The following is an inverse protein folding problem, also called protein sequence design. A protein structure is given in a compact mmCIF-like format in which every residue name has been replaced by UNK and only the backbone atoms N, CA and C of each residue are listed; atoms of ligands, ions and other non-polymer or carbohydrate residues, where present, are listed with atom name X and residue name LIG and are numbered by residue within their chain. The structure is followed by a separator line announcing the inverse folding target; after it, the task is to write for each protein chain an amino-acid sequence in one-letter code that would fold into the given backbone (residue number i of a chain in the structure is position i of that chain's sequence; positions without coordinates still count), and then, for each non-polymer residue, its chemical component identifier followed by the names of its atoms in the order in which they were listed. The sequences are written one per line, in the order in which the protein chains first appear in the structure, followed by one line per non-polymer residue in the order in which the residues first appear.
data_IF_878543272007
#
_entry.id   IF_878543272007
#
_cell.length_a   1.000
_cell.length_b   1.000
_cell.length_c   1.000
_cell.angle_alpha   90.00
_cell.angle_beta   90.00
_cell.angle_gamma   90.00
#
_symmetry.space_group_name_H-M   'P 1'
#
loop_
_entity.id
_entity.type
_entity.pdbx_description
1 polymer ?
#
# COMPACT_ATOMS: atom_id res chain seq x y z
N UNK A 1 -9.07 -19.40 0.17
CA UNK A 1 -7.20 -20.15 -0.40
C UNK A 1 -7.40 -20.69 -1.48
N UNK A 2 -7.93 -22.02 -0.81
CA UNK A 2 -7.14 -23.38 -1.55
C UNK A 2 -8.15 -23.91 -2.77
N UNK A 3 -9.19 -23.36 -2.68
CA UNK A 3 -9.81 -23.26 -4.15
C UNK A 3 -8.78 -22.16 -5.22
N UNK A 4 -8.43 -21.36 -5.07
CA UNK A 4 -7.63 -19.88 -6.10
C UNK A 4 -6.81 -20.63 -6.49
N UNK A 5 -5.48 -21.19 -4.78
CA UNK A 5 -4.45 -21.81 -5.09
C UNK A 5 -4.55 -23.02 -6.24
N UNK A 6 -5.38 -23.62 -6.25
CA UNK A 6 -5.92 -25.01 -7.08
C UNK A 6 -6.21 -24.45 -8.56
N UNK A 7 -6.68 -23.44 -9.05
CA UNK A 7 -7.23 -23.06 -10.26
C UNK A 7 -5.99 -21.77 -10.65
N UNK A 8 -4.90 -21.16 -9.90
CA UNK A 8 -3.81 -20.63 -9.93
C UNK A 8 -2.89 -21.75 -10.49
N UNK A 9 -2.45 -22.65 -10.06
CA UNK A 9 -1.48 -24.36 -9.93
C UNK A 9 -2.24 -24.40 -11.50
N UNK A 10 -3.37 -24.83 -11.93
CA UNK A 10 -4.37 -25.30 -12.83
C UNK A 10 -3.57 -24.76 -14.31
N UNK A 11 -3.67 -23.20 -13.92
CA UNK A 11 -3.80 -22.30 -15.43
C UNK A 11 -2.34 -21.94 -15.40
N UNK A 12 -1.58 -22.05 -14.77
CA UNK A 12 0.43 -22.21 -14.95
C UNK A 12 0.76 -23.36 -15.48
N UNK A 13 -0.03 -24.37 -15.02
CA UNK A 13 0.35 -26.11 -15.65
C UNK A 13 -0.30 -25.90 -17.52
N UNK A 14 -1.14 -25.00 -17.44
CA UNK A 14 -1.64 -25.06 -19.05
C UNK A 14 -0.92 -24.03 -19.90
N UNK A 15 0.32 -23.28 -19.43
CA UNK A 15 0.94 -22.75 -19.59
C UNK A 15 0.60 -21.40 -19.63
N UNK A 16 -0.79 -20.92 -19.31
CA UNK A 16 -1.36 -19.71 -18.96
C UNK A 16 -0.31 -18.80 -17.77
N UNK A 17 0.14 -17.39 -18.93
CA UNK A 17 0.21 -16.22 -17.38
C UNK A 17 -0.91 -16.29 -16.27
N UNK A 18 -0.41 -16.09 -15.19
CA UNK A 18 -1.77 -16.40 -14.38
C UNK A 18 -1.22 -14.93 -13.23
N UNK A 19 -2.15 -13.99 -12.44
CA UNK A 19 -1.87 -13.62 -11.38
C UNK A 19 -2.96 -13.40 -10.08
N UNK A 20 -2.74 -13.66 -8.85
CA UNK A 20 -2.94 -12.70 -7.87
C UNK A 20 -3.34 -12.27 -7.23
N UNK A 21 -4.23 -10.96 -6.71
CA UNK A 21 -4.49 -10.03 -6.72
C UNK A 21 -5.09 -9.93 -5.41
N UNK A 22 -4.42 -9.26 -4.16
CA UNK A 22 -5.30 -8.97 -3.27
C UNK A 22 -5.15 -7.75 -2.56
N UNK A 23 -6.18 -6.89 -1.79
CA UNK A 23 -5.78 -5.77 -1.26
C UNK A 23 -5.17 -5.73 0.01
N UNK A 24 -4.84 -6.18 0.84
CA UNK A 24 -3.79 -6.57 1.97
C UNK A 24 -3.02 -7.33 2.05
N UNK A 25 -2.23 -6.99 2.95
CA UNK A 25 -0.21 -7.66 2.69
C UNK A 25 -0.95 -8.72 3.49
N UNK A 26 -1.67 -9.27 4.28
CA UNK A 26 -2.06 -10.25 5.16
C UNK A 26 -2.99 -11.48 4.09
N UNK A 27 -3.81 -10.92 3.93
CA UNK A 27 -4.00 -11.57 2.69
C UNK A 27 -3.18 -12.53 1.44
N UNK A 28 -2.16 -11.04 0.92
CA UNK A 28 -1.28 -12.23 -0.29
C UNK A 28 -0.37 -12.19 0.70
N UNK A 29 0.26 -12.50 1.81
CA UNK A 29 0.84 -13.74 2.52
C UNK A 29 0.39 -14.74 2.53
N UNK A 30 -0.94 -14.72 3.05
CA UNK A 30 -1.75 -16.19 3.20
C UNK A 30 -2.12 -16.87 2.14
N UNK A 31 -2.53 -16.25 1.11
CA UNK A 31 -2.41 -17.05 -0.54
C UNK A 31 -1.11 -17.38 -0.93
N UNK A 32 0.00 -16.32 -0.83
CA UNK A 32 1.08 -16.75 -1.44
C UNK A 32 1.40 -17.92 -0.67
N UNK A 33 1.38 -18.39 0.87
CA UNK A 33 1.28 -19.39 1.68
C UNK A 33 1.06 -20.89 1.03
N UNK A 34 -0.17 -20.52 0.64
CA UNK A 34 -1.52 -21.69 0.15
C UNK A 34 -1.13 -22.36 -0.95
N UNK A 35 -0.74 -21.33 -2.02
CA UNK A 35 0.24 -21.47 -3.18
C UNK A 35 1.21 -22.11 -3.28
N UNK A 36 2.11 -22.11 -2.53
CA UNK A 36 3.33 -22.77 -2.26
C UNK A 36 3.42 -23.61 -1.71
N UNK A 37 2.96 -24.24 -0.48
CA UNK A 37 2.43 -25.03 -0.14
C UNK A 37 1.56 -26.27 -1.18
N UNK A 38 0.93 -25.71 -2.07
CA UNK A 38 0.27 -26.27 -3.05
C UNK A 38 1.04 -27.24 -3.96
N UNK A 39 2.11 -25.99 -4.51
CA UNK A 39 3.19 -26.87 -5.34
C UNK A 39 3.94 -27.03 -5.07
N UNK A 40 4.46 -27.22 -3.54
CA UNK A 40 5.31 -28.16 -2.84
C UNK A 40 4.89 -29.65 -2.76
N UNK A 41 3.42 -30.11 -2.37
CA UNK A 41 2.41 -31.28 -2.59
C UNK A 41 2.92 -31.62 -4.08
N UNK A 42 2.68 -30.77 -5.17
CA UNK A 42 2.66 -31.46 -5.96
C UNK A 42 4.03 -31.61 -6.80
N UNK A 43 4.93 -31.48 -6.30
CA UNK A 43 6.54 -31.77 -6.53
C UNK A 43 7.04 -30.55 -7.42
N UNK A 44 5.85 -29.73 -7.69
CA UNK A 44 6.61 -27.87 -8.40
C UNK A 44 7.32 -27.31 -8.21
N UNK A 45 7.98 -27.16 -6.61
CA UNK A 45 8.37 -26.47 -5.86
C UNK A 45 9.15 -27.75 -4.64
N UNK A 46 10.66 -27.55 -4.85
CA UNK A 46 11.26 -28.76 -3.78
C UNK A 46 12.58 -27.71 -3.46
N UNK A 47 13.05 -29.20 -2.36
CA UNK A 47 14.43 -29.08 -1.94
C UNK A 47 14.81 -27.60 -1.10
N UNK A 48 16.21 -27.19 -0.95
CA UNK A 48 16.81 -26.86 0.24
C UNK A 48 16.11 -25.32 -0.23
N UNK A 49 15.57 -24.58 0.94
CA UNK A 49 14.80 -22.92 0.60
C UNK A 49 16.38 -22.80 1.23
N UNK A 50 16.69 -21.35 0.12
CA UNK A 50 18.15 -20.73 0.33
C UNK A 50 16.94 -19.19 0.79
N UNK A 51 18.04 -18.44 2.16
CA UNK A 51 17.00 -17.44 2.41
C UNK A 51 17.71 -15.92 1.93
N UNK A 52 16.95 -15.67 1.79
CA UNK A 52 17.51 -13.42 0.76
C UNK A 52 17.39 -12.74 1.64
N UNK A 53 17.70 -11.60 2.18
CA UNK A 53 17.52 -10.33 2.71
C UNK A 53 16.21 -9.73 2.10
N UNK A 54 15.53 -9.27 2.80
CA UNK A 54 14.36 -8.48 1.72
C UNK A 54 14.13 -6.82 2.30
N UNK A 55 14.09 -5.99 2.01
CA UNK A 55 13.95 -4.57 2.68
C UNK A 55 12.27 -4.34 1.91
N UNK A 56 11.78 -3.75 2.76
CA UNK A 56 10.01 -3.32 3.12
C UNK A 56 10.63 -1.56 3.42
N UNK A 57 9.67 -0.82 2.46
CA UNK A 57 9.37 0.45 2.54
C UNK A 57 9.09 0.77 3.62
N UNK A 58 9.10 1.08 4.80
CA UNK A 58 8.47 1.94 5.71
C UNK A 58 7.54 2.93 5.76
N UNK A 59 7.81 3.49 4.47
CA UNK A 59 6.37 4.02 4.13
C UNK A 59 6.09 5.69 4.82
N UNK A 60 7.26 5.80 5.29
CA UNK A 60 7.33 7.28 6.26
C UNK A 60 7.53 8.48 5.48
N UNK A 61 6.69 9.30 5.57
CA UNK A 61 6.52 10.38 4.79
C UNK A 61 7.87 11.25 5.13
N UNK A 62 8.03 12.75 4.52
CA UNK A 62 9.47 13.17 4.64
C UNK A 62 9.46 14.07 6.09
N UNK A 63 8.89 14.51 6.62
CA UNK A 63 8.09 14.57 7.91
C UNK A 63 8.52 13.53 8.81
N UNK A 64 8.24 12.40 9.10
CA UNK A 64 8.23 11.71 9.45
C UNK A 64 10.11 10.84 9.20
N UNK A 65 10.33 10.84 8.06
CA UNK A 65 12.18 10.58 8.11
C UNK A 65 12.92 11.60 8.97
N UNK A 66 12.22 13.20 8.59
CA UNK A 66 12.96 14.25 9.43
C UNK A 66 13.20 13.83 10.55
N UNK A 67 12.42 12.87 11.31
CA UNK A 67 12.23 12.73 12.94
C UNK A 67 12.81 11.92 13.51
N UNK A 68 13.89 11.42 14.13
CA UNK A 68 14.99 10.67 14.88
C UNK A 68 14.04 9.41 15.57
N UNK A 69 12.70 9.67 16.06
CA UNK A 69 11.84 8.66 17.08
C UNK A 69 11.08 8.07 16.10
N UNK A 70 11.13 8.13 15.03
CA UNK A 70 10.49 7.03 13.68
C UNK A 70 11.40 6.17 13.63
N UNK A 71 12.70 6.01 13.78
CA UNK A 71 13.64 5.18 13.20
C UNK A 71 13.81 3.75 14.76
N UNK A 72 14.57 2.79 14.25
CA UNK A 72 14.60 1.45 15.11
C UNK A 72 16.24 1.16 14.26
N UNK A 73 16.92 0.81 15.38
CA UNK A 73 17.82 0.04 15.04
C UNK A 73 18.01 -0.96 14.43
N UNK A 74 18.82 -1.57 13.11
CA UNK A 74 18.08 -2.33 12.09
C UNK A 74 17.86 -1.92 10.76
N UNK A 75 17.21 -1.10 11.33
CA UNK A 75 16.67 0.08 9.78
C UNK A 75 17.49 0.26 9.09
N UNK A 76 17.02 0.22 7.49
CA UNK A 76 18.17 0.38 6.10
C UNK A 76 17.46 1.77 5.61
N UNK A 77 18.39 2.62 5.64
CA UNK A 77 18.14 4.27 5.03
C UNK A 77 19.08 3.64 3.38
N UNK A 78 18.40 4.06 2.70
CA UNK A 78 19.05 3.80 1.22
C UNK A 78 18.79 5.39 0.43
N UNK A 79 19.84 5.89 0.10
CA UNK A 79 20.17 7.33 -0.87
C UNK A 79 19.12 7.16 -2.30
N UNK A 80 18.51 8.04 -2.46
CA UNK A 80 17.84 8.30 -3.53
C UNK A 80 19.15 9.17 -4.55
N UNK A 81 19.53 9.93 -3.94
CA UNK A 81 20.35 11.31 -4.54
C UNK A 81 21.77 10.89 -4.03
N UNK A 82 22.60 11.57 -4.63
CA UNK A 82 24.04 11.65 -3.89
C UNK A 82 24.36 13.01 -2.80
N UNK A 83 24.82 12.69 -1.99
CA UNK A 83 24.77 13.72 -0.54
C UNK A 83 26.10 13.53 -0.25
N UNK A 84 26.94 14.33 0.35
CA UNK A 84 28.14 14.60 0.88
C UNK A 84 28.16 13.27 1.90
N UNK A 85 29.43 12.03 1.98
CA UNK A 85 29.31 11.39 2.29
C UNK A 85 28.57 10.10 1.91
N UNK A 86 27.35 10.29 1.31
CA UNK A 86 26.35 9.08 0.58
C UNK A 86 26.39 8.90 -0.97
N UNK A 87 26.46 7.95 -1.00
CA UNK A 87 26.44 7.52 -2.54
C UNK A 87 25.33 7.37 -2.91
N UNK A 88 24.59 7.27 -4.16
CA UNK A 88 23.51 7.29 -5.19
C UNK A 88 22.81 5.36 -4.64
N UNK A 89 22.25 5.03 -4.18
CA UNK A 89 22.28 3.98 -3.72
C UNK A 89 22.58 2.99 -2.51
N UNK A 90 23.56 4.24 -2.00
CA UNK A 90 24.50 3.50 -0.82
C UNK A 90 22.89 2.95 0.27
N UNK A 91 22.92 2.39 0.76
CA UNK A 91 22.53 1.64 2.01
C UNK A 91 23.59 1.36 3.32
N UNK A 92 22.77 2.33 4.32
CA UNK A 92 23.16 2.38 5.47
C UNK A 92 22.13 1.70 7.02
N UNK A 93 22.80 0.68 7.42
CA UNK A 93 21.99 -0.02 8.38
C UNK A 93 21.98 1.55 9.92
N UNK A 94 20.68 1.51 10.27
CA UNK A 94 20.61 2.16 11.44
C UNK A 94 20.97 1.78 12.70
N UNK A 95 22.06 2.62 13.03
CA UNK A 95 22.56 2.20 14.26
C UNK A 95 22.12 3.42 15.51
N UNK A 96 22.58 4.70 14.93
CA UNK A 96 21.95 5.58 15.87
C UNK A 96 20.89 6.62 14.32
N UNK A 97 19.94 7.00 14.87
CA UNK A 97 19.12 7.83 14.10
C UNK A 97 19.72 9.28 14.31
N UNK A 98 20.06 9.68 15.09
CA UNK A 98 21.05 11.29 15.09
C UNK A 98 22.26 11.13 14.70
N UNK A 99 22.67 10.27 14.26
CA UNK A 99 23.79 10.29 13.08
C UNK A 99 23.56 10.32 11.18
N UNK A 100 22.24 10.53 11.40
CA UNK A 100 21.63 10.26 9.71
C UNK A 100 21.46 12.03 9.42
N UNK A 101 21.34 12.01 8.06
CA UNK A 101 21.16 13.77 7.58
C UNK A 101 19.89 13.84 7.25
N UNK A 102 19.06 13.54 8.73
CA UNK A 102 17.81 13.69 8.77
C UNK A 102 17.06 15.08 8.37
N UNK A 103 18.01 16.16 7.91
CA UNK A 103 17.69 17.82 7.59
C UNK A 103 17.73 17.40 5.67
N UNK A 104 18.19 16.20 5.07
CA UNK A 104 17.76 15.74 3.78
C UNK A 104 17.03 14.16 3.41
N UNK A 105 16.28 14.27 4.72
CA UNK A 105 15.15 13.31 4.61
C UNK A 105 14.43 13.57 3.12
N UNK A 106 14.35 14.23 2.25
CA UNK A 106 14.28 14.23 0.64
C UNK A 106 15.02 13.50 0.00
N UNK A 107 16.56 12.69 0.71
CA UNK A 107 17.33 12.29 -0.25
C UNK A 107 17.62 10.77 0.31
N UNK A 108 16.60 10.01 0.94
CA UNK A 108 16.44 9.14 1.21
C UNK A 108 15.47 8.48 1.75
N UNK A 109 14.92 6.85 1.36
CA UNK A 109 14.16 6.00 2.11
C UNK A 109 14.78 5.57 3.05
N UNK A 110 13.32 4.77 3.75
CA UNK A 110 13.84 3.99 5.48
C UNK A 110 12.82 2.75 4.96
N UNK A 111 14.15 1.70 5.47
CA UNK A 111 13.35 0.66 5.33
C UNK A 111 13.43 -0.59 6.01
N UNK A 112 12.60 -1.64 6.43
CA UNK A 112 12.42 -2.68 7.30
C UNK A 112 13.26 -3.91 6.62
N UNK A 113 14.34 -4.24 7.46
CA UNK A 113 15.09 -5.31 7.30
C UNK A 113 13.98 -6.64 7.48
N UNK A 114 13.87 -7.51 6.47
CA UNK A 114 13.03 -8.83 6.65
C UNK A 114 13.68 -9.73 5.68
N UNK A 115 13.43 -11.20 5.94
CA UNK A 115 13.78 -12.15 4.94
C UNK A 115 12.70 -12.62 4.19
N UNK A 116 13.13 -13.57 3.06
CA UNK A 116 12.39 -14.46 2.63
C UNK A 116 13.18 -15.59 1.84
N UNK A 117 12.50 -17.30 1.75
CA UNK A 117 13.39 -18.23 1.73
C UNK A 117 12.80 -18.66 -0.04
N UNK A 118 13.46 -18.90 -0.83
CA UNK A 118 13.15 -19.15 -1.91
C UNK A 118 13.83 -20.49 -2.30
N UNK A 119 13.06 -21.29 -3.03
CA UNK A 119 13.54 -22.30 -4.28
C UNK A 119 13.82 -22.15 -5.30
N UNK A 120 14.31 -23.05 -6.41
CA UNK A 120 14.26 -23.19 -7.80
C UNK A 120 12.73 -23.54 -8.23
N UNK A 121 12.33 -22.93 -8.82
CA UNK A 121 10.75 -22.71 -9.26
C UNK A 121 9.69 -21.81 -8.93
N UNK A 122 10.30 -20.91 -7.87
CA UNK A 122 9.46 -19.79 -6.94
C UNK A 122 9.45 -18.63 -8.10
N UNK A 123 8.11 -18.06 -7.76
CA UNK A 123 7.99 -16.53 -8.66
C UNK A 123 8.72 -15.72 -7.86
N UNK A 124 9.27 -14.74 -8.21
CA UNK A 124 9.40 -13.58 -7.47
C UNK A 124 9.23 -12.18 -8.48
N UNK A 125 9.20 -11.53 -7.42
CA UNK A 125 8.75 -9.77 -8.01
C UNK A 125 9.46 -8.87 -7.70
N UNK A 126 10.26 -8.07 -8.91
CA UNK A 126 11.27 -6.95 -8.55
C UNK A 126 9.87 -5.46 -7.26
N UNK A 127 11.12 -5.04 -6.20
CA UNK A 127 10.16 -3.92 -5.32
C UNK A 127 10.40 -2.88 -6.12
N UNK A 128 11.76 -3.09 -6.20
CA UNK A 128 12.38 -1.24 -6.81
C UNK A 128 13.26 -1.61 -8.31
N UNK A 129 13.54 -0.49 -8.53
CA UNK A 129 14.56 -0.57 -9.93
C UNK A 129 16.02 -0.89 -9.67
N UNK A 130 16.27 -1.69 -10.28
CA UNK A 130 18.13 -2.13 -10.24
C UNK A 130 18.76 -2.61 -11.36
N UNK A 131 19.81 -3.21 -11.20
CA UNK A 131 20.56 -4.04 -12.27
C UNK A 131 20.69 -5.41 -11.64
N UNK A 132 21.22 -6.20 -12.93
CA UNK A 132 21.90 -7.12 -12.57
C UNK A 132 22.78 -7.50 -11.88
N UNK A 133 23.53 -8.34 -11.18
CA UNK A 133 25.08 -8.42 -10.48
C UNK A 133 25.87 -8.06 -11.31
N UNK A 134 26.11 -8.55 -12.62
CA UNK A 134 27.13 -8.11 -13.94
C UNK A 134 26.42 -6.60 -14.02
N UNK A 135 25.49 -6.10 -13.50
CA UNK A 135 25.27 -4.53 -14.19
C UNK A 135 25.03 -4.64 -15.62
N UNK A 136 24.38 -5.60 -16.04
CA UNK A 136 24.28 -5.60 -17.68
C UNK A 136 23.01 -5.24 -18.43
N UNK A 137 21.89 -5.26 -16.89
CA UNK A 137 20.56 -5.45 -17.54
C UNK A 137 19.93 -4.51 -15.96
N UNK A 138 18.63 -4.33 -16.74
CA UNK A 138 18.08 -3.86 -15.52
C UNK A 138 16.88 -4.19 -14.70
N UNK A 139 16.75 -3.98 -13.72
CA UNK A 139 15.59 -4.89 -13.02
C UNK A 139 14.25 -3.48 -12.75
N UNK A 140 13.42 -3.99 -13.83
CA UNK A 140 12.17 -3.02 -12.89
C UNK A 140 10.88 -3.11 -12.19
N UNK A 141 10.94 -2.03 -11.30
CA UNK A 141 9.85 -2.14 -10.05
C UNK A 141 8.54 -3.20 -11.28
N UNK A 142 8.08 -3.88 -10.41
CA UNK A 142 6.74 -5.20 -10.88
C UNK A 142 7.38 -6.35 -11.74
N UNK A 143 8.86 -6.13 -12.06
CA UNK A 143 9.09 -7.60 -13.16
C UNK A 143 9.05 -8.56 -12.41
N UNK A 144 7.97 -9.59 -13.03
CA UNK A 144 7.84 -10.89 -12.59
C UNK A 144 9.28 -12.25 -13.05
N UNK A 145 9.65 -12.72 -12.55
CA UNK A 145 10.58 -14.09 -12.81
C UNK A 145 10.72 -15.02 -12.22
N UNK A 146 10.73 -16.11 -12.82
CA UNK A 146 10.83 -17.48 -12.03
C UNK A 146 11.93 -17.57 -11.07
N UNK A 147 12.61 -18.20 -10.40
CA UNK A 147 13.75 -18.84 -9.67
C UNK A 147 14.21 -20.06 -10.09
N UNK A 148 15.32 -19.76 -11.15
CA UNK A 148 15.98 -20.69 -11.51
C UNK A 148 17.18 -22.38 -10.79
N UNK A 149 17.92 -21.24 -10.69
CA UNK A 149 18.73 -21.75 -9.77
C UNK A 149 19.21 -20.74 -8.83
N UNK A 150 20.51 -21.13 -7.58
CA UNK A 150 21.35 -20.43 -7.24
C UNK A 150 22.41 -20.95 -7.63
N UNK A 151 23.79 -19.64 -7.41
CA UNK A 151 25.14 -19.86 -7.81
C UNK A 151 26.06 -20.15 -6.30
N UNK A 152 27.00 -20.80 -6.56
CA UNK A 152 27.57 -21.55 -4.97
C UNK A 152 27.96 -19.93 -4.56
N UNK A 153 27.85 -18.56 -5.06
CA UNK A 153 28.50 -17.62 -4.19
C UNK A 153 27.24 -16.99 -3.42
N UNK A 154 25.83 -17.45 -3.73
CA UNK A 154 24.87 -17.58 -3.88
C UNK A 154 23.45 -16.47 -4.22
N UNK A 155 24.01 -15.94 -5.74
CA UNK A 155 23.44 -15.30 -6.53
C UNK A 155 22.43 -16.08 -6.95
N UNK A 156 21.02 -15.16 -7.10
CA UNK A 156 20.15 -15.69 -7.75
C UNK A 156 19.72 -15.87 -9.40
N UNK A 157 19.65 -17.12 -9.76
CA UNK A 157 19.66 -17.40 -11.14
C UNK A 157 18.18 -17.16 -12.02
N UNK A 158 18.02 -16.46 -12.52
CA UNK A 158 16.38 -15.96 -13.06
C UNK A 158 16.52 -16.95 -14.34
N UNK A 159 14.71 -17.47 -14.65
CA UNK A 159 14.57 -17.90 -15.73
C UNK A 159 15.13 -17.33 -17.14
N UNK A 160 14.82 -16.37 -17.26
CA UNK A 160 16.10 -15.92 -18.48
C UNK A 160 17.62 -15.77 -18.43
N UNK A 161 17.97 -16.30 -17.58
CA UNK A 161 19.57 -16.68 -17.61
C UNK A 161 20.03 -15.43 -16.27
N UNK A 162 19.71 -13.92 -16.14
CA UNK A 162 20.16 -13.17 -15.32
C UNK A 162 20.16 -13.56 -14.02
N UNK A 163 21.57 -13.02 -13.51
CA UNK A 163 21.97 -12.70 -12.37
C UNK A 163 21.72 -11.85 -11.32
N UNK A 164 20.74 -12.22 -10.56
CA UNK A 164 20.50 -11.05 -9.37
C UNK A 164 21.05 -11.33 -8.09
N UNK A 165 22.31 -10.57 -7.65
CA UNK A 165 22.56 -10.39 -6.28
C UNK A 165 21.96 -11.16 -4.76
N UNK A 166 22.68 -11.69 -4.09
CA UNK A 166 21.83 -12.14 -3.16
C UNK A 166 21.84 -11.33 -2.07
N UNK A 167 22.35 -10.57 -2.41
CA UNK A 167 22.26 -8.85 -0.93
C UNK A 167 21.41 -7.63 -2.24
N UNK A 168 20.68 -8.01 -3.80
CA UNK A 168 19.76 -7.07 -3.80
C UNK A 168 18.71 -6.69 -2.96
N UNK A 169 18.01 -7.27 -2.39
CA UNK A 169 16.83 -7.05 -1.04
C UNK A 169 15.91 -6.49 -1.40
N UNK A 170 15.57 -5.79 -3.12
CA UNK A 170 13.84 -5.45 -3.34
C UNK A 170 13.64 -6.66 -4.44
N UNK A 171 13.12 -7.39 -3.43
CA UNK A 171 12.78 -8.40 -3.63
C UNK A 171 10.99 -8.65 -2.70
N UNK A 172 10.13 -9.70 -3.23
CA UNK A 172 9.13 -10.29 -3.07
C UNK A 172 8.59 -11.32 -3.65
N UNK A 173 7.99 -12.25 -3.42
CA UNK A 173 6.74 -13.13 -4.02
C UNK A 173 6.20 -12.90 -5.09
N UNK A 174 6.73 -13.41 -6.15
CA UNK A 174 6.11 -12.77 -7.20
C UNK A 174 4.33 -13.47 -7.66
N UNK A 175 3.85 -14.17 -7.02
CA UNK A 175 2.34 -15.16 -6.21
C UNK A 175 1.23 -14.36 -6.38
N UNK A 176 1.10 -13.49 -5.34
CA UNK A 176 0.42 -12.54 -5.24
C UNK A 176 0.86 -11.28 -5.13
N UNK A 177 -0.12 -10.17 -5.80
CA UNK A 177 0.13 -8.63 -5.58
C UNK A 177 -1.39 -8.17 -5.29
N UNK A 178 -0.36 -6.43 -4.59
CA UNK A 178 -1.93 -5.74 -4.29
C UNK A 178 -2.28 -5.01 -5.35
N UNK A 179 -3.76 -4.70 -5.51
CA UNK A 179 -4.80 -4.39 -6.45
C UNK A 179 -3.13 -2.91 -7.66
N UNK A 180 -2.94 -1.88 -6.23
CA UNK A 180 -1.73 -0.78 -7.27
C UNK A 180 -0.93 -1.48 -7.80
N UNK A 181 -0.04 -2.70 -6.93
CA UNK A 181 1.33 -3.43 -7.89
C UNK A 181 0.87 -4.25 -8.99
N UNK A 182 -0.29 -4.19 -9.50
CA UNK A 182 -0.72 -5.03 -10.53
C UNK A 182 -1.20 -4.00 -11.67
N UNK A 183 -1.27 -2.82 -11.76
CA UNK A 183 -1.31 -1.35 -12.23
C UNK A 183 -0.38 -1.86 -13.97
N UNK A 184 -0.69 -1.71 -14.88
CA UNK A 184 0.19 -2.05 -16.05
C UNK A 184 0.20 -3.13 -16.67
N UNK A 185 -0.01 -4.37 -15.84
CA UNK A 185 -0.16 -5.81 -15.67
C UNK A 185 -0.62 -6.14 -17.24
N UNK A 186 -0.76 -7.11 -18.07
CA UNK A 186 -1.44 -7.85 -18.54
C UNK A 186 -1.12 -9.34 -18.68
N UNK A 187 -2.19 -10.01 -17.86
CA UNK A 187 -1.92 -11.45 -18.17
C UNK A 187 -2.92 -12.76 -18.42
N UNK A 188 -2.82 -13.51 -18.90
CA UNK A 188 -3.97 -14.86 -19.52
C UNK A 188 -5.43 -14.62 -18.28
N UNK A 189 -5.15 -14.70 -17.21
CA UNK A 189 -5.77 -15.16 -16.17
C UNK A 189 -5.39 -14.22 -15.06
N UNK A 190 -6.73 -13.70 -14.29
CA UNK A 190 -6.52 -13.01 -12.68
C UNK A 190 -7.65 -13.81 -12.08
N UNK A 191 -6.90 -14.26 -10.90
CA UNK A 191 -7.69 -14.46 -9.46
C UNK A 191 -7.40 -13.24 -8.72
N UNK A 192 -8.64 -12.76 -8.25
CA UNK A 192 -9.00 -11.91 -7.37
C UNK A 192 -9.39 -12.84 -5.76
N UNK A 193 -8.22 -12.51 -4.86
CA UNK A 193 -8.49 -13.01 -3.76
C UNK A 193 -9.33 -12.04 -2.75
N UNK A 194 -10.48 -11.86 -2.29
CA UNK A 194 -10.76 -11.11 -1.40
C UNK A 194 -11.75 -11.33 -0.04
N UNK A 195 -11.54 -11.53 0.99
CA UNK A 195 -12.22 -12.37 2.03
C UNK A 195 -12.63 -11.29 2.91
N UNK A 196 -13.27 -11.37 3.97
CA UNK A 196 -14.00 -10.72 4.66
C UNK A 196 -13.36 -10.03 5.33
N UNK A 197 -12.01 -9.89 5.89
CA UNK A 197 -11.19 -9.37 6.98
C UNK A 197 -10.55 -8.62 5.91
N UNK A 198 -10.58 -8.56 4.25
CA UNK A 198 -10.10 -7.33 3.60
C UNK A 198 -10.85 -6.60 2.72
N UNK A 199 -11.83 -6.60 3.29
CA UNK A 199 -13.44 -5.63 2.87
C UNK A 199 -12.86 -4.70 3.03
N UNK A 200 -12.92 -3.76 4.47
CA UNK A 200 -12.08 -2.56 4.27
C UNK A 200 -11.46 -1.89 3.76
N UNK A 201 -10.51 -2.66 3.02
CA UNK A 201 -9.65 -2.06 1.96
C UNK A 201 -9.78 -2.56 0.95
N UNK A 202 -11.10 -2.73 0.38
CA UNK A 202 -11.63 -3.45 -1.06
C UNK A 202 -12.78 -1.71 -1.53
N UNK A 203 -11.99 -1.30 -2.42
CA UNK A 203 -12.96 -0.26 -3.08
C UNK A 203 -13.03 -0.68 -4.55
N UNK A 204 -14.27 0.03 -5.17
CA UNK A 204 -14.67 -0.26 -6.14
C UNK A 204 -13.90 0.40 -7.43
N UNK A 205 -12.78 1.33 -7.57
CA UNK A 205 -11.79 1.63 -8.22
C UNK A 205 -10.28 0.03 -8.10
N UNK A 206 -10.59 -0.41 -6.76
CA UNK A 206 -9.24 -1.71 -6.57
C UNK A 206 -9.86 -2.27 -7.71
N UNK A 207 -11.61 -2.52 -7.49
CA UNK A 207 -12.07 -4.38 -7.75
C UNK A 207 -11.80 -4.03 -9.21
N UNK A 208 -12.42 -2.89 -9.43
CA UNK A 208 -12.11 -2.58 -11.16
C UNK A 208 -10.70 -2.49 -11.62
N UNK A 209 -9.44 -2.01 -11.71
CA UNK A 209 -8.23 -2.15 -11.88
C UNK A 209 -7.90 -3.94 -11.52
N UNK A 210 -8.12 -4.54 -10.68
CA UNK A 210 -7.80 -5.83 -10.05
C UNK A 210 -8.26 -6.81 -11.02
N UNK A 211 -9.79 -6.98 -12.05
CA UNK A 211 -10.68 -6.86 -12.88
C UNK A 211 -9.77 -7.00 -14.45
N UNK A 212 -9.94 -5.71 -14.79
CA UNK A 212 -9.30 -5.63 -16.04
C UNK A 212 -7.77 -6.08 -16.08
N UNK A 213 -7.52 -6.68 -15.79
CA UNK A 213 -6.19 -7.32 -16.08
C UNK A 213 -5.95 -8.68 -16.78
N UNK A 214 -7.49 -9.27 -16.66
CA UNK A 214 -7.35 -10.63 -17.26
C UNK A 214 -7.51 -10.66 -18.99
N UNK A 215 -6.75 -11.14 -19.70
CA UNK A 215 -6.76 -11.01 -21.08
C UNK A 215 -7.91 -12.12 -21.38
N UNK A 216 -7.49 -13.55 -20.86
CA UNK A 216 -8.66 -14.58 -21.18
C UNK A 216 -10.20 -14.47 -19.94
N UNK A 217 -9.73 -14.40 -18.86
CA UNK A 217 -10.21 -14.27 -17.73
C UNK A 217 -9.95 -13.93 -16.46
N UNK A 218 -11.12 -13.58 -15.68
CA UNK A 218 -10.94 -12.96 -14.08
C UNK A 218 -11.53 -13.69 -13.44
N UNK A 219 -11.73 -14.50 -12.03
CA UNK A 219 -12.22 -15.41 -10.90
C UNK A 219 -12.38 -14.52 -9.55
N UNK A 220 -13.07 -14.35 -9.42
CA UNK A 220 -12.97 -13.56 -7.82
C UNK A 220 -13.28 -14.75 -6.78
N UNK A 221 -12.46 -14.77 -5.82
CA UNK A 221 -12.85 -15.48 -4.60
C UNK A 221 -12.80 -14.83 -3.02
N UNK A 222 -13.93 -15.33 -2.46
CA UNK A 222 -14.62 -14.64 -1.54
C UNK A 222 -15.36 -15.45 -1.07
N UNK A 223 -15.01 -15.09 0.73
CA UNK A 223 -15.95 -16.23 1.57
C UNK A 223 -17.51 -15.56 1.84
N UNK A 224 -17.70 -13.96 1.84
CA UNK A 224 -19.14 -13.61 1.24
C UNK A 224 -19.24 -12.87 0.47
N UNK A 225 -20.23 -13.19 -0.37
CA UNK A 225 -20.44 -12.75 -2.37
C UNK A 225 -21.65 -11.07 -1.83
N UNK A 226 -22.00 -11.33 -1.00
CA UNK A 226 -23.33 -9.68 -0.66
C UNK A 226 -22.15 -8.58 0.31
N UNK A 227 -21.21 -9.58 0.95
CA UNK A 227 -20.57 -8.33 1.72
C UNK A 227 -19.00 -8.02 1.07
N UNK A 228 -18.99 -8.67 -0.08
CA UNK A 228 -18.12 -8.05 -0.90
C UNK A 228 -18.66 -7.25 -1.75
N UNK A 229 -19.81 -7.50 -2.22
CA UNK A 229 -20.82 -6.90 -2.96
C UNK A 229 -20.87 -5.20 -2.66
N UNK A 230 -20.94 -5.37 -1.37
CA UNK A 230 -21.55 -4.08 -0.77
C UNK A 230 -20.27 -3.78 -0.40
N UNK A 231 -19.24 -3.83 -0.09
CA UNK A 231 -17.71 -3.15 0.04
C UNK A 231 -17.52 -2.34 -1.51
N UNK A 232 -17.19 -3.24 -2.29
CA UNK A 232 -17.17 -2.59 -3.55
C UNK A 232 -18.04 -1.67 -4.18
N UNK A 233 -18.99 -1.67 -4.04
CA UNK A 233 -19.98 -0.74 -4.04
C UNK A 233 -19.66 0.99 -3.50
N UNK A 234 -18.73 1.09 -2.53
CA UNK A 234 -18.74 1.99 -2.04
C UNK A 234 -17.37 2.41 -2.98
N UNK A 235 -17.65 4.14 -3.40
CA UNK A 235 -16.13 4.83 -3.85
C UNK A 235 -15.36 5.26 -2.99
N UNK A 236 -14.31 5.18 -3.09
CA UNK A 236 -13.45 5.83 -2.13
C UNK A 236 -13.38 7.37 -3.07
N UNK A 237 -14.36 8.16 -2.70
CA UNK A 237 -14.31 9.37 -3.47
C UNK A 237 -13.54 10.67 -2.36
N UNK A 238 -12.11 10.36 -2.87
CA UNK A 238 -11.42 11.16 -1.87
C UNK A 238 -11.81 12.16 -2.29
N UNK A 239 -12.62 12.85 -1.32
CA UNK A 239 -13.17 14.27 -1.10
C UNK A 239 -11.62 15.18 -0.96
N UNK A 240 -11.56 15.83 -1.77
CA UNK A 240 -10.11 16.63 -1.97
C UNK A 240 -10.01 17.89 -1.19
N UNK A 241 -9.31 18.11 -0.24
CA UNK A 241 -8.69 19.76 0.70
C UNK A 241 -9.78 20.74 0.03
N UNK A 242 -9.96 21.16 -1.10
CA UNK A 242 -10.71 22.13 -2.00
C UNK A 242 -12.00 21.82 -1.69
N UNK A 243 -12.51 20.22 -1.77
CA UNK A 243 -14.03 20.28 -1.68
C UNK A 243 -14.52 20.22 -0.28
N UNK A 244 -13.61 19.73 0.78
CA UNK A 244 -14.20 20.06 2.07
C UNK A 244 -13.86 21.51 2.34
N UNK A 245 -13.13 22.26 1.75
CA UNK A 245 -13.47 23.64 2.09
C UNK A 245 -15.02 24.25 1.63
N UNK A 246 -14.85 23.92 0.08
CA UNK A 246 -15.95 24.01 -0.41
C UNK A 246 -17.46 24.05 -0.09
N UNK A 247 -17.22 22.95 0.36
CA UNK A 247 -18.68 21.82 1.23
C UNK A 247 -18.91 22.70 2.61
N UNK A 248 -17.47 22.81 3.33
CA UNK A 248 -17.90 24.23 4.36
C UNK A 248 -18.09 25.21 4.23
N UNK A 249 -17.91 26.02 3.14
CA UNK A 249 -18.11 27.34 2.64
C UNK A 249 -20.09 27.27 2.01
N UNK A 250 -20.45 25.92 1.67
CA UNK A 250 -21.60 25.84 1.24
C UNK A 250 -22.57 25.46 2.34
N UNK A 251 -22.70 25.36 3.61
CA UNK A 251 -23.08 25.56 4.44
C UNK A 251 -24.15 26.74 5.02
N UNK A 252 -23.44 27.86 4.65
CA UNK A 252 -23.76 28.97 5.56
C UNK A 252 -24.58 29.84 4.34
N UNK A 253 -25.55 29.13 3.67
CA UNK A 253 -26.34 29.90 2.74
C UNK A 253 -27.63 30.13 2.99
N UNK A 254 -27.75 31.07 4.14
CA UNK A 254 -28.97 31.83 4.81
C UNK A 254 -28.70 33.16 4.45
N UNK A 255 -29.79 33.60 3.02
CA UNK A 255 -29.14 34.63 2.57
C UNK A 255 -29.80 35.71 3.75
N UNK A 256 -28.76 36.85 3.61
CA UNK A 256 -28.92 37.94 4.58
C UNK A 256 -30.06 39.38 4.17
N UNK A 257 -31.34 38.17 3.44
CA UNK A 257 -32.31 39.52 3.72
C UNK A 257 -33.82 39.42 4.95
N UNK A 258 -33.64 38.15 5.70
CA UNK A 258 -35.05 38.24 6.52
C UNK A 258 -34.26 38.62 7.75
N UNK A 259 -33.35 39.57 8.15
CA UNK A 259 -32.73 39.25 10.17
C UNK A 259 -33.17 41.02 10.31
N UNK A 260 -33.61 42.04 8.97
CA UNK A 260 -33.96 43.12 9.50
C UNK A 260 -35.33 43.12 9.90
N UNK A 261 -36.56 42.47 9.72
CA UNK A 261 -37.66 42.71 9.50
C UNK A 261 -38.41 41.71 11.17
N UNK A 262 -37.63 40.76 11.54
CA UNK A 262 -37.67 40.15 12.49
C UNK A 262 -37.43 40.93 14.17
N UNK A 263 -36.48 42.17 14.23
CA UNK A 263 -35.97 42.65 14.71
C UNK A 263 -36.83 43.98 15.22
N UNK A 264 -37.47 44.68 14.50
CA UNK A 264 -38.67 45.61 14.49
C UNK A 264 -40.08 45.09 15.18
N UNK A 265 -40.62 43.74 15.25
CA UNK A 265 -41.55 43.06 15.73
C UNK A 265 -41.54 42.74 17.36
N UNK A 266 -39.69 42.83 17.55
CA UNK A 266 -39.35 42.37 19.26
C UNK A 266 -39.30 43.57 19.99
N UNK A 267 -39.31 44.82 19.52
CA UNK A 267 -39.47 46.23 20.24
C UNK A 267 -40.70 46.67 20.53
N UNK A 268 -41.66 46.26 19.78
CA UNK A 268 -42.78 47.16 20.02
C UNK A 268 -43.50 46.24 21.22
N UNK A 269 -43.12 45.31 21.87
CA UNK A 269 -44.46 44.43 22.58
C UNK A 269 -43.56 44.58 24.28
N UNK A 270 -42.64 45.15 24.41
CA UNK A 270 -42.38 45.07 26.10
C UNK A 270 -42.33 46.51 26.17
N UNK A 271 -43.52 46.98 26.79
CA UNK A 271 -43.87 48.10 27.95
C UNK A 271 -43.95 47.65 29.21
N UNK A 272 -42.79 47.71 30.50
CA UNK A 272 -42.88 47.46 31.79
C UNK A 272 -44.23 48.42 32.26
N UNK A 273 -44.89 47.90 32.89
CA UNK A 273 -46.05 48.69 33.93
C UNK A 273 -44.79 48.81 35.18
N UNK A 274 -44.90 50.18 35.61
CA UNK A 274 -44.36 50.98 36.88
C UNK A 274 -45.37 50.75 37.81
N UNK A 275 -44.96 50.38 38.75
CA UNK A 275 -46.29 50.84 39.99
C UNK A 275 -45.33 51.03 40.81
N UNK A 276 -46.03 52.00 42.15
CA UNK A 276 -45.23 53.35 42.53
C UNK A 276 -44.68 53.15 43.70
N UNK A 277 -43.58 53.82 44.86
CA UNK A 277 -43.67 54.22 45.74
C UNK A 277 -42.66 55.31 46.05
N UNK A 278 -43.05 56.01 47.18
CA UNK A 278 -42.66 57.51 47.45
C UNK A 278 -41.16 57.75 48.09
N UNK A 279 -40.49 58.42 47.81
CA UNK A 279 -40.28 59.76 48.76
C UNK A 279 -39.40 59.65 49.91
N UNK A 280 -38.72 60.37 50.10
CA UNK A 280 -38.52 61.44 50.71
C UNK A 280 -36.52 61.69 50.61
N UNK A 281 -36.49 63.51 50.54
CA UNK A 281 -35.21 63.95 50.80
C UNK A 281 -35.04 64.10 51.80
N UNK A 282 -33.47 64.41 52.46
CA UNK A 282 -32.70 65.85 52.42
C UNK A 282 -31.24 64.98 53.18
N UNK A 283 -30.07 65.83 52.84
CA UNK A 283 -29.53 66.96 53.22
C UNK A 283 -27.83 66.84 52.98
N UNK A 284 -27.07 67.52 51.82
CA UNK A 284 -26.84 69.02 51.83
C UNK A 284 -26.11 69.45 51.21
#
# INVERSE_FOLDING_TARGET
SRRLASDYAAAVKAGDSALVVSPTHVEKDRITREIRDLLRREGRLGGDQKVFPVLTNARLTEAQRADPSRYQPGDVVQFQQNLRGYGRGQRVEVTDPGALPLHRADCFEVFYRGAIGLVPGDMIRITRNGTTADRKHSLHNGDLHRVKAFTPEGDMVLGNGWRVSKDFGHIDYGYVVTSHASQGKTVDRVFVGQSSDSFPASSREQFYVSASRGRKSVTVYTDDKEALRAAVMNSEDRTTASELVAGAAGADGRRPRQRREDAERVRSSRRPTRAPVEERAHER
#
